data_IF_012865369115
#
_entry.id   IF_012865369115
#
_cell.length_a   1.000
_cell.length_b   1.000
_cell.length_c   1.000
_cell.angle_alpha   90.00
_cell.angle_beta   90.00
_cell.angle_gamma   90.00
#
_symmetry.space_group_name_H-M   'P 1'
#
loop_
_entity.id
_entity.type
_entity.pdbx_description
1 polymer ?
#
# COMPACT_ATOMS: atom_id res chain seq x y z
N UNK A 1 9.97 -5.46 -1.72
CA UNK A 1 10.67 -6.70 -0.70
C UNK A 1 11.38 -7.05 -1.03
N UNK A 2 12.23 -7.65 0.27
CA UNK A 2 13.12 -8.44 -0.13
C UNK A 2 12.97 -9.91 -0.29
N UNK A 3 13.91 -10.98 -1.14
CA UNK A 3 13.31 -12.22 -2.00
C UNK A 3 13.43 -12.92 -0.48
N UNK A 4 14.29 -13.02 0.36
CA UNK A 4 14.55 -13.95 1.40
C UNK A 4 12.43 -13.91 2.64
N UNK A 5 12.37 -15.24 2.52
CA UNK A 5 10.95 -14.89 3.46
C UNK A 5 11.77 -14.86 4.79
N UNK A 6 10.95 -13.83 5.53
CA UNK A 6 11.46 -13.71 6.77
C UNK A 6 10.68 -12.86 7.67
N UNK A 7 10.70 -12.75 8.88
CA UNK A 7 9.61 -12.09 9.63
C UNK A 7 9.09 -10.68 9.33
N UNK A 8 8.19 -10.18 9.00
CA UNK A 8 7.61 -9.30 8.61
C UNK A 8 8.22 -8.11 8.89
N UNK A 9 8.38 -7.77 9.89
CA UNK A 9 9.64 -6.40 10.61
C UNK A 9 10.79 -6.40 10.03
N UNK A 10 11.62 -7.80 9.71
CA UNK A 10 12.41 -7.46 9.36
C UNK A 10 12.46 -7.59 7.66
N UNK A 11 11.74 -8.03 6.76
CA UNK A 11 11.43 -7.85 5.86
C UNK A 11 11.17 -6.22 5.17
N UNK A 12 10.28 -5.53 6.30
CA UNK A 12 10.11 -4.29 6.19
C UNK A 12 11.44 -3.56 6.37
N UNK A 13 12.22 -3.77 7.37
CA UNK A 13 13.90 -3.12 7.73
C UNK A 13 14.73 -3.26 6.55
N UNK A 14 14.57 -4.32 6.20
CA UNK A 14 15.24 -4.52 4.75
C UNK A 14 15.18 -3.52 3.60
N UNK A 15 13.76 -3.62 3.35
CA UNK A 15 13.22 -2.58 2.32
C UNK A 15 13.55 -1.35 2.41
N UNK A 16 13.64 -0.66 4.60
CA UNK A 16 13.91 0.78 4.51
C UNK A 16 15.29 0.86 4.19
N UNK A 17 16.24 -0.01 4.78
CA UNK A 17 17.64 0.01 4.43
C UNK A 17 17.73 0.22 2.51
N UNK A 18 16.81 -0.76 1.53
CA UNK A 18 17.18 -0.35 0.55
C UNK A 18 16.60 1.17 -0.29
N UNK A 19 15.82 1.73 0.42
CA UNK A 19 15.34 3.26 0.39
C UNK A 19 16.36 4.06 0.92
N UNK A 20 17.15 4.04 1.66
CA UNK A 20 17.92 4.67 2.57
C UNK A 20 18.70 4.76 2.08
N UNK A 21 19.50 3.70 1.48
CA UNK A 21 20.71 3.56 0.44
C UNK A 21 20.18 4.22 -0.71
N UNK A 22 19.20 4.04 -0.98
CA UNK A 22 19.03 4.78 -2.84
C UNK A 22 18.92 4.34 -3.51
N UNK A 23 19.41 2.93 -3.53
CA UNK A 23 19.28 1.47 -4.89
C UNK A 23 17.79 1.27 -4.29
N UNK A 24 16.93 1.03 -4.24
CA UNK A 24 15.31 0.67 -4.50
C UNK A 24 14.56 1.64 -5.21
N UNK A 25 15.20 3.08 -4.80
CA UNK A 25 14.35 3.85 -6.09
C UNK A 25 15.53 4.06 -7.73
N UNK A 26 16.76 3.79 -7.48
CA UNK A 26 17.75 3.53 -8.75
C UNK A 26 17.32 4.00 -10.10
N UNK A 27 17.62 4.96 -10.67
CA UNK A 27 16.98 4.76 -11.71
C UNK A 27 17.31 4.07 -12.84
N UNK A 28 18.33 3.65 -12.84
CA UNK A 28 18.81 1.88 -13.55
C UNK A 28 18.52 0.74 -13.11
N UNK A 29 17.88 0.67 -11.73
CA UNK A 29 17.43 -0.76 -11.21
C UNK A 29 16.36 -1.34 -12.16
N UNK A 30 16.98 -2.84 -12.53
CA UNK A 30 16.14 -3.66 -13.23
C UNK A 30 15.59 -4.86 -12.01
N UNK A 31 16.17 -4.80 -10.75
CA UNK A 31 16.20 -5.90 -10.02
C UNK A 31 15.78 -4.95 -8.46
N UNK A 32 15.08 -4.20 -8.79
CA UNK A 32 14.79 -3.43 -7.01
C UNK A 32 15.77 -2.97 -6.37
N UNK A 33 17.00 -2.69 -6.37
CA UNK A 33 18.84 -2.00 -5.68
C UNK A 33 19.33 -3.29 -5.81
N UNK A 34 18.89 -4.77 -6.30
CA UNK A 34 19.96 -5.42 -6.13
C UNK A 34 21.34 -5.59 -6.93
N UNK A 35 20.85 -5.16 -7.95
CA UNK A 35 22.11 -4.79 -9.07
C UNK A 35 23.02 -3.28 -8.91
N UNK A 36 22.56 -2.41 -7.85
CA UNK A 36 22.72 -1.26 -7.91
C UNK A 36 24.45 -1.06 -7.71
N UNK A 37 25.27 -0.78 -8.32
CA UNK A 37 26.69 -0.25 -7.97
C UNK A 37 26.63 1.49 -7.55
N UNK A 38 27.53 1.76 -5.79
CA UNK A 38 27.54 3.24 -5.88
C UNK A 38 27.97 4.00 -6.57
N UNK A 39 26.98 5.15 -6.82
CA UNK A 39 27.75 6.14 -7.59
C UNK A 39 29.10 6.94 -7.39
N UNK A 40 30.04 7.00 -8.23
CA UNK A 40 31.30 7.79 -8.46
C UNK A 40 31.19 9.51 -8.42
N UNK A 41 31.98 9.82 -8.07
CA UNK A 41 32.09 11.46 -8.41
C UNK A 41 31.97 12.02 -9.57
N UNK A 42 31.65 10.83 -10.72
CA UNK A 42 32.00 11.12 -12.05
C UNK A 42 30.22 11.24 -12.28
N UNK A 43 29.35 11.10 -11.18
CA UNK A 43 28.00 11.31 -11.23
C UNK A 43 27.22 10.17 -12.28
N UNK A 44 27.97 9.02 -12.99
CA UNK A 44 27.34 8.12 -13.68
C UNK A 44 26.75 7.12 -13.05
N UNK A 45 25.66 6.57 -12.90
CA UNK A 45 24.95 5.45 -12.13
C UNK A 45 25.27 3.99 -13.13
N UNK A 46 25.30 3.40 -11.84
CA UNK A 46 25.60 1.87 -12.52
C UNK A 46 24.91 0.90 -11.87
N UNK A 47 24.56 -0.18 -12.97
CA UNK A 47 23.92 -1.16 -12.31
C UNK A 47 25.12 -2.64 -13.12
N UNK A 48 25.30 -3.70 -12.28
CA UNK A 48 25.57 -5.13 -12.50
C UNK A 48 24.73 -6.26 -13.00
N UNK A 49 24.75 -7.08 -13.83
CA UNK A 49 24.12 -7.99 -14.57
C UNK A 49 24.78 -9.18 -14.07
N UNK A 50 25.97 -9.39 -13.66
CA UNK A 50 26.19 -10.63 -13.13
C UNK A 50 26.12 -10.63 -11.49
N UNK A 51 25.29 -11.74 -10.99
CA UNK A 51 25.40 -12.18 -9.60
C UNK A 51 25.90 -13.17 -9.17
N UNK A 52 27.13 -13.92 -9.80
CA UNK A 52 27.78 -14.87 -9.33
C UNK A 52 28.88 -15.08 -8.26
N UNK A 53 29.59 -13.52 -8.65
CA UNK A 53 29.97 -12.90 -7.25
C UNK A 53 29.89 -11.13 -7.05
N UNK A 54 30.18 -11.03 -6.09
CA UNK A 54 30.09 -9.21 -5.69
C UNK A 54 30.80 -8.64 -7.37
N UNK A 55 30.45 -7.45 -7.97
CA UNK A 55 30.82 -6.75 -8.50
C UNK A 55 32.32 -6.34 -8.97
N UNK A 56 32.83 -6.27 -7.64
CA UNK A 56 34.27 -6.10 -7.80
C UNK A 56 35.23 -7.14 -6.99
N UNK A 57 34.85 -8.47 -6.74
CA UNK A 57 35.61 -9.87 -6.94
C UNK A 57 36.77 -9.53 -7.86
N UNK A 58 36.77 -9.53 -9.16
CA UNK A 58 37.47 -9.73 -10.31
C UNK A 58 38.61 -8.68 -10.86
N UNK A 59 38.78 -8.08 -9.60
CA UNK A 59 39.70 -6.82 -9.88
C UNK A 59 39.42 -5.54 -10.33
N UNK A 60 38.20 -5.42 -10.28
CA UNK A 60 37.39 -4.27 -10.97
C UNK A 60 38.29 -3.46 -9.83
N UNK A 61 38.53 -1.69 -10.36
CA UNK A 61 38.91 -0.48 -9.79
C UNK A 61 37.62 0.09 -9.09
N UNK A 62 37.52 0.22 -7.80
CA UNK A 62 36.97 0.52 -6.17
C UNK A 62 36.60 2.71 -7.01
N UNK A 63 34.99 2.63 -7.25
CA UNK A 63 34.72 4.01 -7.40
C UNK A 63 35.58 5.29 -6.23
N UNK A 64 35.86 5.86 -6.78
CA UNK A 64 36.04 7.42 -6.37
C UNK A 64 34.70 7.93 -5.85
N UNK A 65 34.48 8.50 -4.73
CA UNK A 65 32.98 9.22 -4.26
C UNK A 65 33.19 10.23 -4.07
N UNK A 66 34.53 10.75 -3.72
CA UNK A 66 34.72 12.37 -3.02
C UNK A 66 35.83 12.98 -3.67
N UNK A 67 36.17 14.19 -3.58
CA UNK A 67 37.13 14.87 -3.51
C UNK A 67 38.45 14.79 -3.28
N UNK A 68 38.18 13.82 -1.91
CA UNK A 68 39.89 13.65 -1.40
C UNK A 68 40.28 11.91 -1.35
N UNK A 69 39.66 11.87 -2.67
CA UNK A 69 39.86 10.33 -3.46
C UNK A 69 39.23 9.39 -2.44
N UNK A 70 38.79 9.46 -1.49
CA UNK A 70 37.84 8.07 -1.04
C UNK A 70 37.35 7.04 -2.10
N UNK A 71 37.74 5.84 -1.88
CA UNK A 71 37.16 5.03 -2.96
C UNK A 71 36.34 3.97 -1.95
N UNK A 72 34.97 3.72 -2.67
CA UNK A 72 33.92 2.87 -2.65
C UNK A 72 33.70 1.54 -3.35
N UNK A 73 33.21 0.39 -2.67
CA UNK A 73 32.97 -0.61 -3.95
C UNK A 73 31.81 -1.55 -3.32
N UNK A 74 30.95 -0.27 -2.72
CA UNK A 74 29.75 -0.48 -1.83
C UNK A 74 28.40 -1.40 -3.47
N UNK A 75 28.00 -2.58 -3.17
CA UNK A 75 27.39 -2.79 -4.24
C UNK A 75 25.74 -3.43 -3.97
N UNK A 76 24.91 -3.61 -4.85
CA UNK A 76 23.66 -4.40 -4.29
C UNK A 76 22.79 -3.38 -3.33
N UNK A 77 21.46 -3.84 -2.76
CA UNK A 77 20.27 -3.33 -2.04
C UNK A 77 20.62 -2.95 -1.33
N UNK A 78 21.79 -3.30 -0.73
CA UNK A 78 22.15 -2.52 0.81
C UNK A 78 23.59 -2.22 0.84
N UNK A 79 24.26 -2.08 -0.48
CA UNK A 79 25.45 -1.21 -0.53
C UNK A 79 26.71 -1.89 0.46
N UNK A 80 26.37 -2.93 0.14
CA UNK A 80 27.54 -4.15 0.64
C UNK A 80 29.10 -3.83 0.05
N UNK A 81 30.06 -3.52 0.99
CA UNK A 81 31.60 -3.07 0.44
C UNK A 81 32.19 -4.41 0.54
N UNK A 82 33.17 -4.92 -1.07
CA UNK A 82 33.63 -6.21 -1.33
C UNK A 82 34.48 -6.40 0.06
N UNK A 83 35.32 -5.68 0.71
CA UNK A 83 36.20 -5.92 1.74
C UNK A 83 35.27 -6.78 2.59
N UNK A 84 34.32 -6.51 3.10
CA UNK A 84 33.77 -7.63 3.79
C UNK A 84 32.80 -9.16 3.26
N UNK A 85 32.71 -8.61 2.07
CA UNK A 85 32.13 -9.95 1.01
C UNK A 85 32.90 -11.29 1.27
N UNK A 86 33.80 -11.66 1.27
CA UNK A 86 35.08 -13.19 1.32
C UNK A 86 34.82 -13.75 2.47
N UNK A 87 34.63 -12.74 3.44
CA UNK A 87 34.26 -13.58 5.12
C UNK A 87 32.94 -13.61 5.13
N UNK A 88 32.13 -12.93 4.50
CA UNK A 88 30.35 -13.03 4.93
C UNK A 88 29.85 -14.65 3.78
N UNK A 89 31.12 -14.50 2.60
CA UNK A 89 30.63 -15.50 1.67
C UNK A 89 30.51 -17.15 2.40
N UNK A 90 32.12 -16.82 2.96
CA UNK A 90 32.36 -17.81 3.65
C UNK A 90 31.61 -18.17 4.34
N UNK A 91 31.68 -17.58 5.64
CA UNK A 91 30.92 -18.00 6.90
C UNK A 91 29.76 -18.08 7.01
N UNK A 92 28.70 -17.79 5.75
CA UNK A 92 27.84 -18.05 5.65
C UNK A 92 27.25 -18.94 4.51
N UNK A 93 28.30 -19.13 3.96
CA UNK A 93 28.04 -20.39 2.81
C UNK A 93 27.50 -20.03 1.71
N UNK A 94 27.54 -18.68 1.29
CA UNK A 94 26.96 -18.03 0.18
C UNK A 94 27.75 -18.24 -1.67
N UNK A 95 26.57 -18.94 -2.07
CA UNK A 95 27.18 -19.38 -3.66
C UNK A 95 27.53 -18.51 -4.44
N UNK A 96 26.67 -17.06 -4.00
CA UNK A 96 26.91 -15.83 -5.12
C UNK A 96 26.33 -14.59 -4.49
N UNK A 97 26.51 -13.71 -5.35
CA UNK A 97 25.72 -12.11 -4.93
C UNK A 97 24.48 -12.20 -5.26
N UNK A 98 23.70 -12.97 -5.47
CA UNK A 98 22.22 -12.81 -5.22
C UNK A 98 21.26 -12.34 -4.49
N UNK A 99 20.04 -11.91 -4.84
CA UNK A 99 19.19 -11.05 -3.99
C UNK A 99 19.09 -11.59 -2.62
N UNK A 100 18.99 -13.25 -2.61
CA UNK A 100 19.41 -13.93 -1.18
C UNK A 100 20.36 -13.96 -0.78
N UNK A 101 21.43 -14.23 -1.50
CA UNK A 101 22.42 -14.16 -0.84
C UNK A 101 22.96 -12.62 0.22
N UNK A 102 22.71 -11.58 -0.73
CA UNK A 102 22.27 -10.42 -0.12
C UNK A 102 21.50 -10.09 0.85
N UNK A 103 20.51 -10.59 0.88
CA UNK A 103 19.35 -10.71 2.09
C UNK A 103 19.82 -11.09 3.32
N UNK A 104 20.54 -12.48 2.87
CA UNK A 104 21.23 -13.19 4.19
C UNK A 104 22.30 -12.62 4.82
N UNK A 105 23.25 -12.12 4.09
CA UNK A 105 24.21 -11.45 4.72
C UNK A 105 23.70 -9.78 5.37
N UNK A 106 22.83 -9.11 4.43
CA UNK A 106 22.44 -8.18 5.49
C UNK A 106 21.58 -8.33 6.99
N UNK A 107 20.58 -9.42 7.10
CA UNK A 107 20.08 -9.97 8.22
C UNK A 107 20.92 -10.44 9.33
N UNK A 108 22.89 -10.92 9.03
CA UNK A 108 23.31 -11.79 9.72
C UNK A 108 23.96 -10.07 9.90
N UNK A 109 24.40 -9.06 9.86
CA UNK A 109 24.61 -8.00 9.89
C UNK A 109 24.01 -6.82 10.78
N UNK A 110 22.72 -7.42 11.01
CA UNK A 110 21.63 -6.77 11.62
C UNK A 110 21.84 -6.91 13.37
N UNK A 111 22.13 -8.59 12.75
CA UNK A 111 22.30 -10.23 13.94
C UNK A 111 23.60 -9.59 15.02
N UNK A 112 24.39 -9.45 14.25
CA UNK A 112 25.77 -8.90 15.10
C UNK A 112 25.76 -8.05 15.49
N UNK A 113 24.91 -6.35 14.76
CA UNK A 113 24.21 -5.67 15.79
C UNK A 113 23.15 -5.60 16.86
N UNK A 114 22.62 -6.98 17.37
CA UNK A 114 21.68 -7.05 18.06
C UNK A 114 20.24 -6.74 17.99
N UNK A 115 20.37 -5.72 16.36
CA UNK A 115 19.05 -5.35 16.23
C UNK A 115 17.90 -5.94 16.20
N UNK A 116 18.45 -7.49 15.77
CA UNK A 116 17.09 -8.28 15.42
C UNK A 116 15.80 -8.32 16.25
N UNK A 117 16.07 -8.67 17.49
CA UNK A 117 15.09 -8.69 19.00
C UNK A 117 14.30 -6.87 18.92
N UNK A 118 14.80 -6.08 18.75
CA UNK A 118 14.45 -4.59 18.60
C UNK A 118 13.32 -4.72 16.93
N UNK A 119 14.27 -5.17 16.17
CA UNK A 119 13.54 -5.14 14.75
C UNK A 119 11.89 -6.06 15.18
N UNK A 120 12.01 -7.33 15.35
CA UNK A 120 10.69 -8.44 15.51
C UNK A 120 9.87 -7.62 16.66
N UNK A 121 10.26 -6.73 17.72
CA UNK A 121 9.50 -6.25 18.78
C UNK A 121 8.61 -4.94 18.59
N UNK A 122 9.48 -4.16 16.90
CA UNK A 122 9.05 -3.23 16.53
C UNK A 122 9.49 -1.61 17.32
N UNK A 123 10.70 -1.97 18.08
CA UNK A 123 11.41 -0.84 18.35
C UNK A 123 12.34 -0.24 17.30
N UNK A 124 11.48 0.32 15.96
CA UNK A 124 12.74 0.46 15.05
C UNK A 124 13.90 1.80 15.08
N UNK A 125 13.48 2.80 16.12
CA UNK A 125 14.53 3.77 16.53
C UNK A 125 15.98 2.90 17.05
N UNK A 126 15.65 2.31 17.78
CA UNK A 126 16.68 1.09 18.61
C UNK A 126 17.45 0.65 17.21
N UNK A 127 17.04 -0.21 17.06
CA UNK A 127 17.34 -0.86 15.97
C UNK A 127 18.00 0.08 14.63
N UNK A 128 17.45 1.40 14.51
CA UNK A 128 18.49 2.40 13.37
C UNK A 128 19.44 2.13 13.45
N UNK A 129 19.78 3.04 15.53
CA UNK A 129 20.63 3.31 16.21
C UNK A 129 21.62 2.05 16.30
N UNK A 130 21.05 0.98 16.44
CA UNK A 130 22.64 0.00 16.70
C UNK A 130 23.13 -0.15 15.32
N UNK A 131 22.55 -0.34 14.50
CA UNK A 131 22.79 -0.35 13.08
C UNK A 131 23.26 0.83 11.79
N UNK A 132 23.27 1.98 12.65
CA UNK A 132 24.61 3.38 11.76
C UNK A 132 25.35 3.08 11.58
N UNK A 133 26.26 2.73 12.05
CA UNK A 133 27.71 2.14 11.99
C UNK A 133 27.75 1.21 10.73
N UNK A 134 27.26 0.62 10.31
CA UNK A 134 27.27 -0.56 9.47
C UNK A 134 26.80 0.14 7.74
N UNK A 135 25.40 1.54 7.82
CA UNK A 135 24.85 1.98 6.86
C UNK A 135 25.27 3.09 7.28
N UNK A 136 25.69 4.07 5.91
CA UNK A 136 26.02 5.61 6.04
C UNK A 136 24.75 6.48 5.45
N UNK A 137 24.00 5.74 4.91
CA UNK A 137 22.86 6.60 5.40
C UNK A 137 21.58 7.27 6.06
N UNK A 138 21.75 6.08 6.91
CA UNK A 138 21.20 5.85 8.33
C UNK A 138 21.25 7.10 9.15
N UNK A 139 20.42 7.66 10.52
CA UNK A 139 20.70 9.21 10.70
C UNK A 139 21.96 8.83 12.03
N UNK A 140 22.90 9.51 12.46
CA UNK A 140 24.00 9.70 13.09
C UNK A 140 24.89 8.85 13.09
N UNK A 141 25.13 8.14 11.70
CA UNK A 141 25.96 7.41 10.97
C UNK A 141 27.36 7.42 10.85
N UNK A 142 27.48 9.24 10.61
CA UNK A 142 29.01 10.50 10.75
C UNK A 142 29.55 10.18 9.73
N UNK A 143 29.29 9.41 8.54
CA UNK A 143 30.05 9.37 7.57
C UNK A 143 30.55 10.96 6.72
N UNK A 144 29.58 11.84 7.14
CA UNK A 144 29.50 13.29 6.35
C UNK A 144 28.72 12.96 4.84
N UNK A 145 27.71 11.80 4.65
CA UNK A 145 27.04 11.67 3.83
C UNK A 145 25.97 12.20 3.74
N UNK A 146 24.86 12.38 2.35
CA UNK A 146 23.30 12.95 3.18
C UNK A 146 22.54 11.50 4.17
N UNK A 147 22.35 11.92 5.16
CA UNK A 147 21.74 10.69 6.17
C UNK A 147 20.41 11.50 5.92
N UNK A 148 19.37 10.60 5.65
CA UNK A 148 17.98 10.38 6.18
C UNK A 148 17.76 10.90 7.31
N UNK A 149 16.79 11.56 7.89
CA UNK A 149 16.03 12.02 8.92
C UNK A 149 15.30 10.87 9.51
N UNK A 150 15.08 10.61 10.84
CA UNK A 150 14.54 9.15 11.65
C UNK A 150 13.47 9.87 11.15
N UNK A 151 12.13 10.44 11.34
CA UNK A 151 10.98 10.89 10.83
C UNK A 151 10.47 10.03 9.23
N UNK A 152 11.49 10.54 8.12
CA UNK A 152 11.23 10.11 6.80
C UNK A 152 11.30 8.54 6.78
N UNK A 153 11.90 7.95 7.95
CA UNK A 153 12.23 6.54 7.73
C UNK A 153 11.39 5.84 8.55
N UNK A 154 10.60 6.15 9.92
CA UNK A 154 10.08 5.54 10.59
C UNK A 154 8.44 5.62 10.32
N UNK A 155 8.24 7.17 9.71
CA UNK A 155 6.85 7.02 9.05
C UNK A 155 6.74 6.44 7.74
N UNK A 156 8.01 6.06 7.19
CA UNK A 156 7.17 5.08 6.00
C UNK A 156 7.75 3.35 6.05
N UNK A 157 8.49 2.87 7.39
CA UNK A 157 8.35 1.89 7.52
C UNK A 157 6.84 1.44 8.44
N UNK A 158 6.18 2.06 9.57
CA UNK A 158 4.81 2.38 9.79
C UNK A 158 3.49 2.25 8.64
N UNK A 159 3.92 2.99 7.79
CA UNK A 159 2.80 3.04 6.82
C UNK A 159 3.34 1.78 5.62
N UNK A 160 4.23 1.02 5.59
CA UNK A 160 4.54 -0.02 4.89
C UNK A 160 4.01 -1.49 5.86
N UNK A 161 4.42 -0.86 7.21
CA UNK A 161 3.68 -2.33 7.65
C UNK A 161 1.83 -2.58 7.84
N UNK A 162 1.99 -1.34 7.77
CA UNK A 162 -0.10 -1.52 7.49
C UNK A 162 -0.65 -1.86 6.30
N UNK A 163 0.19 -1.45 5.56
CA UNK A 163 0.16 -1.91 3.65
C UNK A 163 0.26 -3.09 3.44
N UNK A 164 1.38 -3.94 4.02
CA UNK A 164 1.94 -5.06 3.58
C UNK A 164 1.24 -6.39 4.25
N UNK A 165 0.98 -5.91 5.97
CA UNK A 165 0.18 -7.14 6.54
C UNK A 165 -1.27 -7.13 6.19
N UNK A 166 -2.04 -5.81 6.05
CA UNK A 166 -3.69 -5.69 5.61
C UNK A 166 -3.88 -6.29 4.18
N UNK A 167 -3.11 -5.37 3.32
CA UNK A 167 -3.57 -5.32 1.88
C UNK A 167 -3.47 -6.57 0.97
N UNK A 168 -2.10 -7.58 1.53
CA UNK A 168 -1.58 -8.91 0.73
C UNK A 168 -2.94 -9.50 0.47
N UNK A 169 -3.02 -10.22 1.73
CA UNK A 169 -4.60 -11.54 2.18
C UNK A 169 -5.78 -11.26 1.36
N UNK A 170 -6.10 -9.82 2.75
CA UNK A 170 -7.30 -9.52 2.29
C UNK A 170 -7.51 -8.56 1.14
N UNK A 171 -6.47 -7.97 0.75
CA UNK A 171 -7.01 -7.65 -0.58
C UNK A 171 -7.78 -8.45 -1.89
N UNK A 172 -6.75 -9.55 -1.44
CA UNK A 172 -7.39 -10.29 -2.81
C UNK A 172 -8.42 -11.20 -2.22
N UNK A 173 -8.71 -11.89 -1.21
CA UNK A 173 -9.87 -12.17 -0.80
C UNK A 173 -10.98 -11.24 -0.93
N UNK A 174 -10.57 -9.84 -0.51
CA UNK A 174 -11.86 -8.89 -0.76
C UNK A 174 -11.90 -8.61 -2.82
N UNK A 175 -11.44 -8.86 -3.40
CA UNK A 175 -11.07 -8.79 -4.75
C UNK A 175 -12.18 -9.97 -5.44
N UNK A 176 -11.54 -11.00 -4.76
CA UNK A 176 -12.49 -12.53 -5.35
C UNK A 176 -13.71 -12.64 -4.52
N UNK A 177 -13.90 -12.04 -3.41
CA UNK A 177 -15.21 -11.82 -2.35
C UNK A 177 -15.69 -10.93 -3.68
N UNK A 178 -15.65 -9.73 -3.54
CA UNK A 178 -16.87 -8.73 -4.22
C UNK A 178 -16.66 -8.83 -5.86
N UNK A 179 -16.02 -10.07 -6.50
CA UNK A 179 -16.12 -10.40 -8.03
C UNK A 179 -17.08 -11.13 -8.15
N UNK A 180 -16.57 -12.50 -6.92
CA UNK A 180 -17.99 -13.08 -7.29
C UNK A 180 -18.87 -12.78 -6.53
N UNK A 181 -19.76 -12.00 -5.77
CA UNK A 181 -20.72 -11.71 -5.73
C UNK A 181 -21.26 -10.42 -6.67
N UNK A 182 -20.48 -9.75 -7.35
CA UNK A 182 -21.05 -9.39 -8.69
C UNK A 182 -20.94 -9.82 -9.73
N UNK A 183 -20.61 -10.93 -9.84
CA UNK A 183 -20.58 -11.99 -11.25
C UNK A 183 -22.14 -12.59 -10.81
N UNK A 184 -22.11 -13.37 -9.60
CA UNK A 184 -23.25 -14.14 -9.03
C UNK A 184 -25.00 -12.90 -9.09
N UNK A 185 -24.81 -11.47 -8.70
CA UNK A 185 -25.88 -10.67 -8.79
C UNK A 185 -25.93 -10.60 -10.04
N UNK A 186 -24.92 -10.13 -10.95
CA UNK A 186 -25.27 -10.29 -12.40
C UNK A 186 -25.65 -11.64 -13.13
N UNK A 187 -25.75 -12.76 -12.57
CA UNK A 187 -26.21 -13.68 -13.34
C UNK A 187 -27.19 -14.06 -12.46
N UNK A 188 -27.79 -13.91 -11.76
CA UNK A 188 -29.12 -13.70 -11.00
C UNK A 188 -30.05 -12.88 -12.02
N UNK A 189 -29.75 -11.73 -12.28
CA UNK A 189 -30.21 -10.73 -12.68
C UNK A 189 -30.81 -11.16 -14.02
N UNK A 190 -29.65 -11.39 -15.00
CA UNK A 190 -30.03 -12.27 -15.95
C UNK A 190 -30.90 -13.44 -15.99
N UNK A 191 -31.01 -14.01 -15.17
CA UNK A 191 -31.88 -15.49 -15.12
C UNK A 191 -33.52 -14.89 -14.54
N UNK A 192 -33.17 -14.12 -13.80
CA UNK A 192 -34.81 -13.32 -13.21
C UNK A 192 -34.86 -12.74 -14.42
N UNK A 193 -34.72 -11.84 -15.38
CA UNK A 193 -35.59 -10.97 -16.35
C UNK A 193 -35.73 -12.56 -17.57
N UNK A 194 -35.08 -13.03 -17.36
CA UNK A 194 -35.69 -14.48 -18.81
C UNK A 194 -36.96 -15.64 -18.33
N UNK A 195 -36.74 -15.51 -16.75
CA UNK A 195 -37.34 -16.74 -15.60
C UNK A 195 -38.12 -15.92 -14.55
N UNK A 196 -39.36 -15.23 -14.76
CA UNK A 196 -39.71 -14.54 -13.78
C UNK A 196 -40.87 -15.20 -12.47
N UNK A 197 -40.95 -16.86 -12.54
CA UNK A 197 -40.79 -17.47 -11.70
C UNK A 197 -39.89 -18.45 -10.80
N UNK A 198 -38.62 -18.11 -11.57
CA UNK A 198 -37.60 -18.63 -10.89
C UNK A 198 -36.79 -18.14 -9.44
N UNK A 199 -36.24 -18.73 -8.90
CA UNK A 199 -35.70 -19.02 -7.74
C UNK A 199 -34.81 -17.93 -7.90
N UNK A 200 -33.97 -17.23 -9.42
CA UNK A 200 -33.47 -16.48 -8.75
C UNK A 200 -33.96 -15.01 -8.89
N UNK A 201 -35.08 -14.97 -8.99
CA UNK A 201 -36.18 -13.65 -8.58
C UNK A 201 -36.17 -13.71 -6.61
N UNK A 202 -36.14 -14.73 -6.24
CA UNK A 202 -36.20 -14.51 -4.45
C UNK A 202 -34.78 -14.12 -4.12
N UNK A 203 -33.53 -14.94 -4.74
CA UNK A 203 -32.26 -14.11 -4.31
C UNK A 203 -32.03 -12.39 -5.14
N UNK A 204 -32.98 -12.26 -5.97
CA UNK A 204 -32.62 -10.61 -6.35
C UNK A 204 -34.00 -9.69 -5.03
N UNK A 205 -34.73 -10.67 -5.03
CA UNK A 205 -35.76 -9.66 -3.70
C UNK A 205 -34.61 -9.55 -1.99
N UNK A 206 -33.81 -10.64 -2.26
CA UNK A 206 -33.19 -11.23 -0.80
C UNK A 206 -32.34 -9.72 -1.26
N UNK A 207 -31.60 -9.46 -1.89
CA UNK A 207 -30.51 -8.61 -2.58
C UNK A 207 -31.14 -7.28 -2.63
N UNK A 208 -32.21 -7.36 -2.99
CA UNK A 208 -32.62 -5.63 -2.91
C UNK A 208 -33.53 -5.45 -1.23
N UNK A 209 -33.56 -6.31 -0.62
CA UNK A 209 -34.13 -6.06 0.97
C UNK A 209 -32.64 -5.50 1.62
N UNK A 210 -31.13 -6.18 1.04
CA UNK A 210 -30.20 -5.89 2.04
C UNK A 210 -29.70 -4.49 1.33
N UNK A 211 -30.05 -4.78 0.20
CA UNK A 211 -29.44 -2.85 -0.12
C UNK A 211 -30.27 -2.10 -0.09
N UNK A 212 -31.50 -2.17 0.57
CA UNK A 212 -32.63 -0.93 0.87
C UNK A 212 -31.88 -0.33 2.47
N UNK A 213 -31.34 -1.81 3.32
CA UNK A 213 -30.83 -1.89 4.38
C UNK A 213 -30.03 -0.85 4.79
N UNK A 214 -28.97 -0.99 3.70
CA UNK A 214 -27.66 -0.47 3.77
C UNK A 214 -27.74 0.77 2.96
N UNK A 215 -28.76 0.77 2.33
CA UNK A 215 -28.74 2.56 1.83
C UNK A 215 -29.07 3.59 2.85
N UNK A 216 -30.59 2.66 3.73
CA UNK A 216 -30.71 3.14 4.82
C UNK A 216 -29.65 3.54 6.03
N UNK A 217 -28.74 3.11 6.26
CA UNK A 217 -28.27 2.98 7.55
C UNK A 217 -27.09 4.05 6.99
N UNK A 218 -26.69 3.83 5.55
CA UNK A 218 -25.30 4.82 4.99
C UNK A 218 -25.53 5.84 4.96
N UNK A 219 -27.08 6.27 4.57
CA UNK A 219 -27.94 7.70 4.29
C UNK A 219 -27.68 8.31 6.00
N UNK A 220 -28.77 7.60 7.38
CA UNK A 220 -28.23 8.00 8.59
C UNK A 220 -26.78 8.39 9.03
N UNK A 221 -26.27 7.53 8.73
CA UNK A 221 -24.67 7.54 9.84
C UNK A 221 -23.98 8.76 8.26
N UNK A 222 -24.21 8.83 7.16
CA UNK A 222 -23.78 9.97 6.14
C UNK A 222 -23.64 11.26 6.91
N UNK A 223 -25.41 11.44 6.72
CA UNK A 223 -26.05 12.69 7.11
C UNK A 223 -25.38 13.11 8.60
N UNK A 224 -25.33 12.40 9.86
CA UNK A 224 -24.92 12.46 10.87
C UNK A 224 -23.68 13.06 11.04
N UNK A 225 -22.76 12.34 10.13
CA UNK A 225 -20.86 11.89 10.22
C UNK A 225 -20.87 13.71 9.14
N UNK A 226 -21.83 14.04 8.30
CA UNK A 226 -21.79 15.62 7.66
C UNK A 226 -21.68 16.37 8.30
N UNK A 227 -22.65 16.06 9.73
CA UNK A 227 -23.32 17.51 10.37
C UNK A 227 -22.11 17.50 11.05
N UNK A 228 -21.73 16.39 11.94
CA UNK A 228 -20.21 16.44 12.77
C UNK A 228 -19.10 17.18 12.68
N UNK A 229 -18.96 16.96 11.39
CA UNK A 229 -17.61 17.38 10.42
C UNK A 229 -18.40 18.71 10.04
N UNK A 230 -18.89 19.25 9.67
CA UNK A 230 -19.49 20.50 9.27
C UNK A 230 -19.53 21.21 10.72
N UNK A 231 -19.97 20.89 11.98
CA UNK A 231 -20.39 21.85 13.22
C UNK A 231 -18.52 21.90 13.67
N UNK A 232 -17.82 21.35 13.52
CA UNK A 232 -16.72 21.28 13.75
C UNK A 232 -15.57 21.78 12.72
N UNK A 233 -15.77 22.49 11.74
CA UNK A 233 -15.15 22.78 10.71
C UNK A 233 -14.31 24.10 11.52
N UNK A 234 -13.24 24.61 11.31
CA UNK A 234 -12.69 25.69 11.92
C UNK A 234 -12.50 25.83 12.88
N UNK A 235 -12.53 24.52 13.91
CA UNK A 235 -11.57 24.23 15.31
C UNK A 235 -10.90 23.10 14.99
N UNK A 236 -9.73 22.42 15.49
CA UNK A 236 -8.71 21.69 15.79
C UNK A 236 -9.63 20.09 15.45
N UNK A 237 -9.61 19.61 14.35
CA UNK A 237 -10.50 18.33 13.75
C UNK A 237 -9.34 17.32 13.40
N UNK A 238 -8.95 16.40 14.00
CA UNK A 238 -7.74 15.61 13.86
C UNK A 238 -8.38 14.93 12.29
N UNK A 239 -7.37 15.23 11.29
CA UNK A 239 -7.69 14.55 9.96
C UNK A 239 -7.85 12.93 10.24
N UNK A 240 -7.54 12.15 11.11
CA UNK A 240 -8.11 10.89 11.20
C UNK A 240 -9.26 10.95 12.29
N UNK A 241 -9.86 11.29 11.82
CA UNK A 241 -11.70 11.32 12.87
C UNK A 241 -12.44 10.44 12.20
N UNK A 242 -13.03 9.23 13.08
CA UNK A 242 -13.62 8.28 11.75
C UNK A 242 -14.99 9.15 11.23
N UNK A 243 -15.19 10.19 11.64
CA UNK A 243 -16.55 11.17 10.85
C UNK A 243 -15.73 11.55 9.43
N UNK A 244 -14.42 12.16 9.51
CA UNK A 244 -13.76 12.33 8.45
C UNK A 244 -13.98 11.35 7.41
N UNK A 245 -13.18 10.23 7.93
CA UNK A 245 -13.40 9.07 7.07
C UNK A 245 -14.59 8.55 6.35
N UNK A 246 -15.13 8.76 7.20
CA UNK A 246 -16.91 8.18 6.69
C UNK A 246 -17.34 8.91 5.93
N UNK A 247 -17.11 10.41 6.04
CA UNK A 247 -17.51 11.52 4.79
C UNK A 247 -17.12 11.01 3.49
N UNK A 248 -15.21 11.24 3.55
CA UNK A 248 -14.84 10.93 2.57
C UNK A 248 -14.99 10.07 1.93
N UNK A 249 -15.31 8.63 2.29
CA UNK A 249 -15.56 7.20 1.64
C UNK A 249 -16.75 7.49 1.13
N UNK A 250 -17.96 7.66 1.61
CA UNK A 250 -18.94 7.69 1.15
C UNK A 250 -19.76 8.84 0.16
N UNK A 251 -19.29 10.00 0.11
CA UNK A 251 -19.85 11.32 -0.21
C UNK A 251 -18.85 11.85 -1.45
N UNK A 252 -17.51 11.86 -0.83
CA UNK A 252 -16.41 12.60 -1.64
C UNK A 252 -15.33 11.82 -2.27
N UNK A 253 -15.44 10.45 -2.49
CA UNK A 253 -14.91 9.57 -3.31
C UNK A 253 -15.18 9.47 -5.23
N UNK A 254 -14.50 9.99 -5.34
CA UNK A 254 -14.65 10.15 -7.13
C UNK A 254 -15.10 8.97 -8.01
N UNK A 255 -16.65 8.50 -7.73
CA UNK A 255 -16.95 7.12 -8.57
C UNK A 255 -16.59 7.54 -9.95
N UNK A 256 -15.96 6.62 -10.52
CA UNK A 256 -15.80 6.76 -12.29
C UNK A 256 -17.11 6.30 -12.74
N UNK A 257 -17.20 6.71 -14.14
CA UNK A 257 -18.73 7.00 -14.96
C UNK A 257 -18.85 5.62 -15.01
N UNK A 258 -17.93 4.86 -15.52
CA UNK A 258 -17.97 3.24 -15.83
C UNK A 258 -19.09 2.59 -14.76
N UNK A 259 -18.68 2.70 -13.27
CA UNK A 259 -19.01 2.42 -12.12
C UNK A 259 -20.83 3.15 -11.88
N UNK A 260 -20.46 4.28 -12.28
CA UNK A 260 -21.76 4.93 -11.94
C UNK A 260 -23.24 4.38 -13.32
N UNK A 261 -22.96 4.16 -14.17
CA UNK A 261 -23.74 3.11 -15.16
C UNK A 261 -23.77 1.68 -14.88
N UNK A 262 -23.03 1.06 -14.17
CA UNK A 262 -23.30 -0.25 -14.02
C UNK A 262 -24.24 -0.15 -12.76
N UNK A 263 -24.06 0.40 -12.03
CA UNK A 263 -24.92 0.56 -10.95
C UNK A 263 -26.29 1.16 -11.40
N UNK A 264 -26.76 2.29 -12.07
CA UNK A 264 -27.98 2.41 -12.69
C UNK A 264 -28.52 1.30 -13.37
N UNK A 265 -27.77 0.54 -14.18
CA UNK A 265 -28.27 -1.13 -14.73
C UNK A 265 -28.54 -1.55 -14.07
N UNK A 266 -27.85 -1.97 -12.82
CA UNK A 266 -28.49 -3.02 -11.88
C UNK A 266 -29.34 -2.84 -11.34
N UNK A 267 -29.72 -1.55 -10.82
CA UNK A 267 -30.70 -0.62 -9.93
C UNK A 267 -32.29 -0.82 -10.94
N UNK A 268 -31.79 -0.41 -12.55
CA UNK A 268 -33.18 -0.76 -13.42
C UNK A 268 -33.57 -2.27 -13.37
N UNK A 269 -32.97 -2.88 -13.47
CA UNK A 269 -32.78 -4.62 -13.84
C UNK A 269 -33.63 -4.94 -12.51
N UNK A 270 -32.80 -4.77 -11.58
CA UNK A 270 -33.67 -5.51 -9.98
C UNK A 270 -34.95 -5.29 -10.22
N UNK A 271 -35.24 -3.59 -10.23
CA UNK A 271 -36.65 -3.02 -9.96
C UNK A 271 -37.72 -4.08 -11.00
N UNK A 272 -36.92 -4.00 -12.84
CA UNK A 272 -37.85 -4.99 -13.29
C UNK A 272 -38.26 -6.62 -13.09
N UNK A 273 -37.18 -6.92 -12.42
CA UNK A 273 -37.01 -8.22 -12.07
C UNK A 273 -38.26 -8.65 -11.09
N UNK A 274 -38.28 -7.60 -9.87
CA UNK A 274 -39.42 -7.61 -9.15
C UNK A 274 -40.70 -7.15 -8.80
N UNK A 275 -41.00 -6.11 -10.23
CA UNK A 275 -42.26 -6.00 -10.72
C UNK A 275 -42.27 -7.23 -11.45
N UNK A 276 -42.35 -8.09 -12.63
CA UNK A 276 -42.08 -9.00 -13.52
C UNK A 276 -42.72 -9.71 -12.57
N UNK A 277 -42.29 -10.23 -11.41
CA UNK A 277 -42.36 -11.16 -10.38
C UNK A 277 -43.31 -11.10 -9.46
N UNK A 278 -44.17 -10.08 -9.21
CA UNK A 278 -44.92 -9.45 -8.65
C UNK A 278 -44.38 -9.13 -7.31
N UNK A 279 -43.46 -8.21 -6.80
CA UNK A 279 -42.49 -7.85 -5.71
C UNK A 279 -43.21 -6.76 -5.80
N UNK A 280 -43.98 -6.41 -6.14
CA UNK A 280 -44.45 -4.24 -6.49
C UNK A 280 -43.83 -3.67 -5.02
N UNK A 281 -44.10 -4.15 -4.00
CA UNK A 281 -43.73 -3.35 -2.51
C UNK A 281 -42.52 -3.35 -2.50
N UNK A 282 -41.51 -4.85 -2.65
CA UNK A 282 -39.81 -4.44 -2.37
C UNK A 282 -39.53 -3.63 -3.56
N UNK A 283 -40.02 -3.97 -4.77
CA UNK A 283 -39.34 -2.87 -5.78
C UNK A 283 -39.39 -1.42 -5.52
N UNK A 284 -41.12 -1.06 -4.85
CA UNK A 284 -41.10 0.40 -4.67
C UNK A 284 -40.21 0.82 -3.66
N UNK A 285 -40.35 0.09 -2.41
CA UNK A 285 -38.99 0.54 -1.24
C UNK A 285 -37.88 0.59 -1.73
N UNK A 286 -37.18 -0.43 -2.55
CA UNK A 286 -35.74 -0.50 -2.84
C UNK A 286 -35.56 0.95 -4.31
N UNK A 287 -36.38 0.98 -4.78
CA UNK A 287 -36.57 2.24 -5.43
C UNK A 287 -36.24 3.42 -4.91
N UNK A 288 -37.20 3.58 -3.94
CA UNK A 288 -37.64 4.89 -3.10
C UNK A 288 -35.93 4.77 -2.72
N UNK A 289 -35.47 3.74 -1.73
CA UNK A 289 -33.77 3.89 -1.06
C UNK A 289 -33.07 4.00 -1.81
N UNK A 290 -33.17 3.58 -3.04
CA UNK A 290 -31.43 3.79 -3.67
C UNK A 290 -31.30 5.39 -4.44
N UNK A 291 -32.86 6.30 -4.67
CA UNK A 291 -32.88 7.45 -5.28
C UNK A 291 -32.86 8.12 -3.87
N UNK A 292 -33.37 8.20 -2.45
CA UNK A 292 -33.23 9.32 -1.16
C UNK A 292 -31.52 8.85 -1.07
N UNK A 293 -31.03 7.84 -1.09
CA UNK A 293 -29.65 7.51 -0.72
C UNK A 293 -28.86 8.72 -1.88
N UNK A 294 -29.37 8.37 -3.39
CA UNK A 294 -28.51 9.06 -3.98
C UNK A 294 -28.51 10.46 -4.06
N UNK A 295 -29.66 11.05 -3.56
CA UNK A 295 -30.40 12.54 -3.36
C UNK A 295 -29.57 13.28 -1.91
N UNK A 296 -29.45 12.33 -1.04
CA UNK A 296 -28.36 12.79 0.13
C UNK A 296 -26.96 12.81 -0.22
N UNK A 297 -26.76 12.15 -0.88
CA UNK A 297 -25.09 12.03 -1.44
C UNK A 297 -24.36 13.06 -2.25
N UNK A 298 -25.92 13.52 -3.06
CA UNK A 298 -25.76 14.91 -4.09
C UNK A 298 -25.49 16.26 -2.79
N UNK A 299 -26.73 16.04 -1.85
CA UNK A 299 -26.85 17.20 -0.99
C UNK A 299 -25.73 17.41 0.00
N UNK A 300 -25.14 16.62 0.30
CA UNK A 300 -24.07 16.33 1.52
C UNK A 300 -22.84 16.89 0.60
N UNK A 301 -22.87 16.06 -0.67
CA UNK A 301 -21.79 16.70 -1.97
C UNK A 301 -21.32 18.27 -1.65
N UNK A 302 -22.68 19.09 -2.45
CA UNK A 302 -22.83 20.21 -2.01
C UNK A 302 -22.83 21.21 -0.92
N UNK A 303 -23.11 20.74 -0.06
CA UNK A 303 -23.07 21.33 1.73
C UNK A 303 -21.38 21.24 1.57
N UNK A 304 -20.58 20.32 1.75
CA UNK A 304 -19.70 20.09 1.55
C UNK A 304 -18.24 20.86 0.91
N UNK A 305 -18.57 20.98 -0.27
CA UNK A 305 -17.94 21.77 -1.66
C UNK A 305 -18.53 23.11 -1.34
N UNK A 306 -19.70 23.92 -1.09
CA UNK A 306 -19.94 25.14 -0.66
C UNK A 306 -19.66 26.18 0.23
N UNK A 307 -18.67 25.15 0.98
CA UNK A 307 -18.09 25.79 2.17
C UNK A 307 -16.52 26.19 2.17
N UNK A 308 -15.87 25.53 0.92
CA UNK A 308 -14.25 25.98 0.43
C UNK A 308 -14.49 27.70 0.82
N UNK A 309 -13.46 28.16 1.41
CA UNK A 309 -13.45 29.89 1.47
C UNK A 309 -13.02 30.04 0.52
N UNK A 310 -13.62 31.28 -0.25
CA UNK A 310 -13.05 31.46 -1.19
C UNK A 310 -11.64 31.75 -1.22
N UNK A 311 -10.80 31.53 -1.83
CA UNK A 311 -9.13 31.72 -1.87
C UNK A 311 -9.16 33.37 -2.41
N UNK A 312 -9.05 34.45 -1.02
CA UNK A 312 -8.87 35.68 -1.64
C UNK A 312 -7.31 35.22 -1.14
#
# INVERSE_FOLDING_TARGET
MPVINTHQNIAAFLDMLAVSEGTANHPLTKNRGYDVIVTGLDGKPEIFTDYSDHPFAHGRPAKVFNRRGEKSTASGRYQQLYLFWPHYRKQLALPDFSPLSQDRLAIQLIRERGALDDIRAGRIERAISRCRNIWASLPGAGYGQREHSLEKTGHRLAYRRRRTGLNGVNTMKKLSLSLMLNVSLALMLALSLIYPQSVAVSFVAAWAILATVICVVASGVGVYATEYVLERYGRELPPESLAVKIVTSLFLQPVPWRRRAAALVVMVATFISLVAAGWIFTALIYLVASLFFRLIRKACRQRLEGREPCQN
#
